data_IF_500456498856
#
_entry.id   IF_500456498856
#
_cell.length_a   1.000
_cell.length_b   1.000
_cell.length_c   1.000
_cell.angle_alpha   90.00
_cell.angle_beta   90.00
_cell.angle_gamma   90.00
#
_symmetry.space_group_name_H-M   'P 1'
#
loop_
_entity.id
_entity.type
_entity.pdbx_description
1 polymer ?
#
# COMPACT_ATOMS: atom_id res chain seq x y z
N UNK A 1 4.70 -0.19 -21.52
CA UNK A 1 5.85 -0.20 -20.45
C UNK A 1 6.07 -1.48 -19.89
N UNK A 2 6.76 -2.29 -19.82
CA UNK A 2 6.96 -3.80 -19.02
C UNK A 2 7.25 -3.14 -17.56
N UNK A 3 6.28 -3.46 -16.57
CA UNK A 3 6.12 -2.68 -14.74
C UNK A 3 7.59 -4.25 -14.59
N UNK A 4 8.28 -3.64 -13.64
CA UNK A 4 9.26 -4.30 -12.98
C UNK A 4 8.32 -5.27 -11.85
N UNK A 5 8.79 -6.78 -12.36
CA UNK A 5 8.16 -7.21 -10.93
C UNK A 5 8.81 -7.23 -9.60
N UNK A 6 8.04 -6.53 -8.45
CA UNK A 6 8.51 -6.66 -7.29
C UNK A 6 8.16 -8.25 -6.57
N UNK A 7 9.02 -8.77 -6.04
CA UNK A 7 8.52 -9.79 -4.55
C UNK A 7 8.37 -9.28 -3.14
N UNK A 8 7.13 -9.37 -2.91
CA UNK A 8 6.78 -8.92 -1.82
C UNK A 8 7.31 -9.25 -0.61
N UNK A 9 8.28 -8.81 0.65
CA UNK A 9 8.87 -9.56 1.80
C UNK A 9 8.03 -10.47 2.35
N UNK A 10 8.96 -11.19 2.83
CA UNK A 10 7.90 -12.00 4.23
C UNK A 10 7.20 -11.61 5.43
N UNK A 11 6.24 -12.06 5.26
CA UNK A 11 5.11 -11.64 6.07
C UNK A 11 5.94 -10.84 7.52
N UNK A 12 6.67 -10.86 8.44
CA UNK A 12 7.26 -10.67 9.55
C UNK A 12 8.19 -8.92 9.33
N UNK A 13 8.47 -9.31 8.10
CA UNK A 13 9.48 -8.20 7.40
C UNK A 13 8.26 -6.84 6.93
N UNK A 14 7.44 -7.13 6.59
CA UNK A 14 6.29 -6.62 6.26
C UNK A 14 5.92 -6.08 7.17
N UNK A 15 5.55 -6.32 8.46
CA UNK A 15 4.93 -5.78 9.40
C UNK A 15 6.07 -4.45 9.96
N UNK A 16 7.08 -5.25 10.44
CA UNK A 16 8.56 -4.49 10.99
C UNK A 16 8.73 -3.65 10.26
N UNK A 17 8.63 -2.85 8.70
CA UNK A 17 8.56 -2.71 7.80
C UNK A 17 7.37 -1.34 7.94
N UNK A 18 6.56 -1.69 7.90
CA UNK A 18 5.09 -0.88 8.09
C UNK A 18 4.72 -0.44 9.37
N UNK A 19 5.39 -1.20 10.83
CA UNK A 19 5.44 -0.48 11.86
C UNK A 19 6.22 1.12 11.49
N UNK A 20 7.06 1.15 11.01
CA UNK A 20 7.90 2.13 10.68
C UNK A 20 7.13 3.68 10.74
N UNK A 21 6.02 3.21 9.70
CA UNK A 21 4.85 4.14 9.08
C UNK A 21 3.96 4.40 10.43
N UNK A 22 4.10 5.85 10.98
CA UNK A 22 2.91 6.32 12.10
C UNK A 22 1.44 6.89 11.56
N UNK A 23 0.80 5.83 11.86
CA UNK A 23 -0.83 6.28 11.31
C UNK A 23 -1.57 7.04 12.90
N UNK A 24 -0.70 7.12 13.68
CA UNK A 24 -1.73 7.60 14.72
C UNK A 24 -2.16 6.94 15.93
N UNK A 25 -2.96 6.06 15.34
CA UNK A 25 -3.82 4.73 15.60
C UNK A 25 -3.72 3.75 16.10
N UNK A 26 -2.83 2.58 16.67
CA UNK A 26 -2.63 1.48 16.59
C UNK A 26 -3.74 0.29 16.32
N UNK A 27 -5.08 1.00 16.82
CA UNK A 27 -6.12 -0.31 16.63
C UNK A 27 -6.64 0.36 14.91
N UNK A 28 -6.12 1.06 14.52
CA UNK A 28 -6.57 1.24 12.77
C UNK A 28 -5.51 0.28 12.32
N UNK A 29 -4.13 0.87 12.57
CA UNK A 29 -2.85 0.33 12.04
C UNK A 29 -2.78 -1.12 11.75
N UNK A 30 -3.06 -1.99 13.04
CA UNK A 30 -2.69 -3.26 12.96
C UNK A 30 -3.34 -4.26 11.82
N UNK A 31 -5.55 -3.41 11.76
CA UNK A 31 -5.52 -4.87 11.03
C UNK A 31 -4.99 -4.68 9.30
N UNK A 32 -5.12 -3.02 9.26
CA UNK A 32 -4.43 -3.03 7.69
C UNK A 32 -2.90 -3.73 7.47
N UNK A 33 -1.72 -3.53 8.63
CA UNK A 33 -0.61 -4.05 8.70
C UNK A 33 -1.00 -5.78 8.47
N UNK A 34 -1.55 -6.10 8.93
CA UNK A 34 -1.68 -7.92 8.72
C UNK A 34 -2.37 -8.07 7.34
N UNK A 35 -3.33 -7.49 6.62
CA UNK A 35 -3.80 -7.42 5.42
C UNK A 35 -2.72 -7.75 4.69
N UNK A 36 -1.93 -6.98 4.57
CA UNK A 36 -0.89 -6.35 3.81
C UNK A 36 0.05 -7.65 4.10
N UNK A 37 0.75 -7.91 5.11
CA UNK A 37 1.53 -9.00 5.46
C UNK A 37 0.72 -9.93 5.00
N UNK A 38 -0.43 -10.88 4.64
CA UNK A 38 -0.43 -11.66 3.95
C UNK A 38 -0.30 -12.11 2.83
N UNK A 39 -0.18 -10.75 2.19
CA UNK A 39 0.40 -10.89 0.32
C UNK A 39 2.06 -11.26 0.01
N UNK A 40 2.54 -11.33 1.34
CA UNK A 40 3.99 -11.84 1.71
C UNK A 40 4.70 -13.05 0.48
N UNK A 41 5.77 -12.74 0.15
CA UNK A 41 6.08 -13.62 -0.99
C UNK A 41 5.26 -13.51 -2.73
N UNK A 42 4.15 -12.94 -2.65
CA UNK A 42 4.04 -12.25 -3.81
C UNK A 42 4.44 -11.67 -4.88
N UNK A 43 4.46 -12.26 -6.49
CA UNK A 43 4.77 -11.49 -7.61
C UNK A 43 3.74 -10.51 -7.55
N UNK A 44 4.69 -8.84 -7.72
CA UNK A 44 3.25 -8.16 -8.03
C UNK A 44 4.47 -6.94 -8.82
N UNK A 45 3.50 -6.59 -10.89
CA UNK A 45 3.89 -5.13 -11.00
C UNK A 45 3.84 -4.25 -10.20
N UNK A 46 3.74 -2.80 -10.21
CA UNK A 46 3.53 -1.91 -9.96
C UNK A 46 2.32 -1.38 -10.06
N UNK A 47 1.32 -1.88 -10.81
CA UNK A 47 0.12 -1.78 -11.08
C UNK A 47 -0.88 -2.88 -9.94
N UNK A 48 -0.03 -3.80 -9.63
CA UNK A 48 -0.65 -4.65 -9.07
C UNK A 48 -0.66 -4.49 -7.31
N UNK A 49 0.80 -3.66 -6.88
CA UNK A 49 0.68 -3.82 -5.90
C UNK A 49 0.07 -2.14 -5.65
N UNK A 50 -0.02 -0.95 -6.40
CA UNK A 50 -1.26 0.09 -5.80
C UNK A 50 -2.67 -0.71 -5.71
N UNK A 51 -3.48 -1.24 -6.64
CA UNK A 51 -4.67 -2.08 -6.76
C UNK A 51 -4.44 -2.81 -5.10
N UNK A 52 -3.41 -3.83 -4.88
CA UNK A 52 -3.43 -4.44 -3.33
C UNK A 52 -3.43 -3.25 -2.27
N UNK A 53 -3.05 -1.83 -2.30
CA UNK A 53 -2.62 -1.31 -1.31
C UNK A 53 -4.34 -0.33 -0.93
N UNK A 54 -4.86 -0.34 -2.52
CA UNK A 54 -6.28 0.39 -2.04
C UNK A 54 -7.05 -0.16 -2.12
N UNK A 55 -7.48 -1.65 -2.39
CA UNK A 55 -8.21 -2.61 -1.47
C UNK A 55 -8.07 -3.18 -0.40
N UNK A 56 -6.89 -3.19 0.10
CA UNK A 56 -6.80 -3.37 1.59
C UNK A 56 -7.33 -2.02 2.29
N UNK A 57 -7.02 -0.82 1.98
CA UNK A 57 -7.76 -0.03 2.74
C UNK A 57 -9.05 -0.09 2.31
N UNK A 58 -9.61 -0.47 1.46
CA UNK A 58 -11.30 0.16 1.25
C UNK A 58 -11.91 -0.73 2.15
N UNK A 59 -11.13 -2.04 1.84
CA UNK A 59 -11.87 -2.86 2.80
C UNK A 59 -11.91 -2.56 4.67
N UNK A 60 -10.93 -2.11 4.98
CA UNK A 60 -10.75 -1.49 6.12
C UNK A 60 -11.73 -0.31 6.37
N UNK A 61 -11.75 0.35 5.72
CA UNK A 61 -12.70 1.42 5.81
C UNK A 61 -14.34 1.18 5.82
N UNK A 62 -14.72 0.15 5.03
CA UNK A 62 -15.51 -0.47 5.11
C UNK A 62 -15.93 -1.02 6.33
N UNK A 63 -14.99 -1.82 6.97
CA UNK A 63 -15.44 -2.51 8.11
C UNK A 63 -15.08 -1.93 9.58
N UNK A 64 -14.61 -0.37 9.04
CA UNK A 64 -14.91 0.47 10.55
C UNK A 64 -15.69 1.58 9.65
N UNK A 65 -16.53 1.07 8.90
CA UNK A 65 -17.90 2.35 8.82
C UNK A 65 -17.52 3.77 8.84
N UNK A 66 -16.08 3.97 8.62
CA UNK A 66 -15.27 5.38 8.52
C UNK A 66 -14.88 5.65 7.10
N UNK A 67 -15.62 6.15 6.51
CA UNK A 67 -15.24 6.63 4.94
C UNK A 67 -13.88 7.73 4.45
N UNK A 68 -13.77 8.41 5.80
CA UNK A 68 -12.74 9.43 6.30
C UNK A 68 -11.34 8.63 6.12
N UNK A 69 -11.28 7.62 6.42
CA UNK A 69 -10.10 6.53 6.77
C UNK A 69 -9.47 5.82 5.45
N UNK A 70 -10.20 5.48 4.50
CA UNK A 70 -10.04 5.47 2.76
C UNK A 70 -9.26 6.54 2.30
N UNK A 71 -10.02 7.83 2.41
CA UNK A 71 -9.45 9.19 2.17
C UNK A 71 -7.99 9.48 2.68
N UNK A 72 -7.43 9.57 3.79
CA UNK A 72 -6.42 9.42 4.73
C UNK A 72 -5.37 7.73 4.42
N UNK A 73 -5.76 6.84 4.68
CA UNK A 73 -4.85 6.24 3.90
C UNK A 73 -4.54 5.71 2.41
N UNK A 74 -5.28 6.15 1.87
CA UNK A 74 -5.25 6.64 0.52
C UNK A 74 -4.18 7.06 0.01
N UNK A 75 -3.55 8.63 0.95
CA UNK A 75 -2.87 9.76 0.58
C UNK A 75 -1.18 8.68 1.46
N UNK A 76 -1.24 7.93 1.64
CA UNK A 76 -0.24 7.39 2.33
C UNK A 76 0.46 5.73 1.65
N UNK A 77 -0.33 5.55 0.62
CA UNK A 77 0.28 4.98 -0.42
C UNK A 77 1.36 5.21 -0.77
N UNK A 78 1.96 6.01 -1.16
CA UNK A 78 3.03 6.25 -1.92
C UNK A 78 4.23 6.10 -0.27
N UNK A 79 4.13 6.36 0.43
CA UNK A 79 5.03 5.81 1.56
C UNK A 79 4.70 4.16 1.98
N UNK A 80 3.85 3.69 1.43
CA UNK A 80 3.46 2.35 2.16
C UNK A 80 4.59 1.42 0.66
N UNK A 81 4.53 2.02 -0.80
CA UNK A 81 5.42 1.59 -1.57
C UNK A 81 7.08 2.02 -1.11
N UNK A 82 7.16 2.34 -0.70
CA UNK A 82 8.72 3.00 -0.04
C UNK A 82 9.34 2.17 0.53
N UNK A 83 8.34 1.78 1.72
CA UNK A 83 8.52 0.36 2.75
C UNK A 83 8.88 -0.84 1.97
N UNK A 84 7.54 -0.88 1.08
CA UNK A 84 7.28 -2.72 0.83
C UNK A 84 8.30 -2.78 -0.03
N UNK A 85 8.99 -1.88 -0.85
CA UNK A 85 9.55 -2.29 -2.19
C UNK A 85 11.15 -1.82 -2.13
N UNK A 86 11.99 -2.56 -2.21
CA UNK A 86 13.27 -2.27 -1.85
C UNK A 86 14.32 -1.71 -3.55
N UNK A 87 13.54 -2.02 -4.47
CA UNK A 87 14.04 -1.88 -5.75
C UNK A 87 13.22 -0.32 -6.16
N UNK A 88 14.58 0.38 -6.31
CA UNK A 88 14.08 1.94 -6.23
C UNK A 88 13.09 2.05 -7.56
N UNK A 89 13.84 1.51 -8.74
CA UNK A 89 13.12 1.62 -9.85
C UNK A 89 11.87 1.71 -9.87
N UNK A 90 11.34 0.16 -9.23
CA UNK A 90 9.98 -0.25 -9.30
C UNK A 90 9.11 0.49 -8.82
N UNK A 91 9.66 0.75 -7.25
CA UNK A 91 8.86 1.75 -6.14
C UNK A 91 8.64 3.23 -7.15
N UNK A 92 9.43 3.86 -8.03
CA UNK A 92 9.51 4.55 -9.12
C UNK A 92 8.27 4.62 -9.46
N UNK A 93 8.06 3.67 -10.44
CA UNK A 93 6.65 3.37 -11.29
C UNK A 93 5.70 3.25 -10.74
N UNK A 94 5.54 2.76 -9.24
CA UNK A 94 4.71 2.25 -8.62
C UNK A 94 3.79 3.55 -7.92
N UNK A 95 4.71 4.39 -7.64
CA UNK A 95 4.47 5.79 -7.35
C UNK A 95 3.64 6.79 -8.43
N UNK A 96 4.49 6.40 -9.43
CA UNK A 96 3.73 7.04 -10.66
C UNK A 96 2.57 6.80 -10.91
N UNK A 97 2.08 5.79 -11.27
CA UNK A 97 0.86 4.87 -11.18
C UNK A 97 -0.22 5.18 -10.33
N UNK A 98 0.33 6.11 -8.72
CA UNK A 98 -0.45 5.90 -8.39
C UNK A 98 -1.29 7.73 -8.29
N UNK A 99 0.32 8.39 -8.42
CA UNK A 99 0.10 9.62 -8.86
C UNK A 99 -0.77 10.02 -10.41
N UNK A 100 -0.78 9.25 -11.40
CA UNK A 100 -1.76 9.38 -11.72
C UNK A 100 -2.92 9.10 -12.09
N UNK A 101 -3.38 7.84 -11.82
CA UNK A 101 -4.53 7.96 -11.15
C UNK A 101 -4.99 8.76 -9.81
N UNK A 102 -4.73 9.50 -9.08
CA UNK A 102 -5.28 10.67 -7.84
C UNK A 102 -5.47 11.73 -8.92
N UNK A 103 -4.64 12.08 -9.85
CA UNK A 103 -4.33 13.10 -11.02
C UNK A 103 -5.98 12.80 -11.65
N UNK A 104 -6.08 12.13 -12.00
CA UNK A 104 -7.52 11.82 -13.11
C UNK A 104 -8.38 11.69 -12.20
N UNK A 105 -8.86 11.91 -10.71
CA UNK A 105 -9.65 11.61 -10.07
C UNK A 105 -10.18 13.02 -9.65
N UNK A 106 -9.45 13.93 -9.68
CA UNK A 106 -9.79 15.03 -9.44
C UNK A 106 -10.13 16.28 -10.70
N UNK A 107 -10.31 15.79 -12.00
CA UNK A 107 -10.42 16.23 -13.31
C UNK A 107 -12.15 15.43 -13.05
#
# INVERSE_FOLDING_TARGET
>A
MDYKIVILPKGEEILTRLNMIWLGDEVMAEPLYQSIANEAGREMDASGLNLMLVQKISVLAQRQQTPMINVLLSRRIPEFIDVLVDDKEAAAQAKEIYEDAMKKDED
#
